data_IF_863445086074
#
_entry.id   IF_863445086074
#
_cell.length_a   1.000
_cell.length_b   1.000
_cell.length_c   1.000
_cell.angle_alpha   90.00
_cell.angle_beta   90.00
_cell.angle_gamma   90.00
#
_symmetry.space_group_name_H-M   'P 1'
#
loop_
_entity.id
_entity.type
_entity.pdbx_description
1 polymer ?
#
# COMPACT_ATOMS: atom_id res chain seq x y z
N UNK A 1 3.35 -44.73 -19.36
CA UNK A 1 2.34 -45.41 -18.40
C UNK A 1 2.04 -46.76 -18.69
N UNK A 2 2.26 -47.29 -20.12
CA UNK A 2 2.08 -48.55 -21.02
C UNK A 2 3.59 -49.26 -20.53
N UNK A 3 4.69 -48.23 -20.21
CA UNK A 3 5.99 -48.61 -19.70
C UNK A 3 6.36 -48.72 -18.77
N UNK A 4 5.37 -48.90 -17.49
CA UNK A 4 5.56 -48.37 -16.01
C UNK A 4 5.31 -50.00 -15.75
N UNK A 5 5.81 -50.62 -14.55
CA UNK A 5 5.37 -51.77 -14.12
C UNK A 5 4.01 -52.24 -13.56
N UNK A 6 3.58 -53.00 -13.57
CA UNK A 6 1.85 -53.16 -13.00
C UNK A 6 1.74 -52.49 -11.51
N UNK A 7 2.59 -52.83 -10.81
CA UNK A 7 2.68 -52.14 -8.97
C UNK A 7 2.72 -50.37 -8.80
N UNK A 8 3.20 -49.81 -10.31
CA UNK A 8 3.36 -48.66 -10.35
C UNK A 8 1.55 -47.95 -9.94
N UNK A 9 0.71 -48.58 -11.05
CA UNK A 9 -0.75 -47.71 -11.05
C UNK A 9 -1.41 -48.18 -9.53
N UNK A 10 -1.18 -49.36 -9.09
CA UNK A 10 -2.02 -49.88 -7.92
C UNK A 10 -1.09 -48.97 -6.38
N UNK A 11 0.01 -48.49 -7.21
CA UNK A 11 0.91 -47.61 -5.61
C UNK A 11 0.30 -46.06 -5.75
N UNK A 12 -0.13 -45.71 -7.06
CA UNK A 12 -0.41 -44.11 -7.53
C UNK A 12 -1.59 -44.23 -7.52
N UNK A 13 -2.81 -44.81 -7.74
CA UNK A 13 -3.91 -44.61 -7.51
C UNK A 13 -4.82 -43.77 -6.61
N UNK A 14 -4.55 -44.22 -4.97
CA UNK A 14 -4.90 -42.77 -4.08
C UNK A 14 -4.37 -41.62 -4.41
N UNK A 15 -3.49 -41.12 -4.85
CA UNK A 15 -3.19 -40.07 -5.60
C UNK A 15 -3.72 -39.38 -6.80
N UNK A 16 -4.51 -40.45 -7.92
CA UNK A 16 -4.90 -40.43 -9.04
C UNK A 16 -6.51 -40.83 -9.12
N UNK A 17 -7.14 -40.73 -8.88
CA UNK A 17 -8.44 -41.79 -9.00
C UNK A 17 -8.90 -41.78 -10.07
N UNK A 18 -8.50 -40.91 -10.81
CA UNK A 18 -9.08 -41.12 -12.44
C UNK A 18 -8.72 -42.66 -12.81
N UNK A 19 -7.20 -42.99 -12.35
CA UNK A 19 -6.39 -44.12 -12.58
C UNK A 19 -6.98 -45.00 -12.80
N UNK A 20 -8.45 -45.73 -12.88
CA UNK A 20 -9.73 -46.76 -12.32
C UNK A 20 -8.68 -48.34 -12.05
N UNK A 21 -8.34 -48.02 -10.85
CA UNK A 21 -7.50 -49.72 -10.82
C UNK A 21 -8.57 -50.37 -9.96
N UNK A 22 -8.62 -51.66 -10.58
CA UNK A 22 -9.29 -52.56 -9.06
C UNK A 22 -8.16 -52.40 -7.93
N UNK A 23 -8.32 -52.13 -6.77
CA UNK A 23 -7.79 -51.88 -5.65
C UNK A 23 -8.62 -53.68 -4.80
N UNK A 24 -7.57 -54.12 -4.63
CA UNK A 24 -7.44 -55.48 -3.37
C UNK A 24 -6.92 -54.44 -2.44
N UNK A 25 -7.63 -54.81 -0.99
CA UNK A 25 -7.63 -53.99 0.24
C UNK A 25 -6.73 -54.86 0.55
N UNK A 26 -5.07 -54.32 0.16
CA UNK A 26 -3.63 -53.74 1.08
C UNK A 26 -4.15 -54.00 2.32
N UNK A 27 -3.40 -54.71 3.78
CA UNK A 27 -3.65 -54.68 4.90
C UNK A 27 -2.22 -53.30 5.23
N UNK A 28 -2.49 -53.18 6.44
CA UNK A 28 -1.43 -51.97 6.96
C UNK A 28 0.21 -52.45 6.83
N UNK A 29 0.65 -51.31 5.68
CA UNK A 29 1.91 -51.92 5.29
C UNK A 29 2.81 -50.64 5.69
N UNK A 30 3.61 -50.96 6.07
CA UNK A 30 4.74 -50.05 7.03
C UNK A 30 5.62 -49.67 5.96
N UNK A 31 5.83 -49.94 4.62
CA UNK A 31 6.37 -49.36 3.36
C UNK A 31 5.42 -49.01 2.23
N UNK A 32 3.95 -48.68 2.58
CA UNK A 32 2.92 -47.75 1.40
C UNK A 32 3.79 -46.63 1.04
N UNK A 33 3.93 -45.78 1.47
CA UNK A 33 5.11 -44.66 1.24
C UNK A 33 5.96 -44.78 0.55
N UNK A 34 7.14 -45.79 0.85
CA UNK A 34 8.41 -45.79 0.11
C UNK A 34 8.04 -46.17 -1.44
N UNK A 35 6.85 -47.07 -1.36
CA UNK A 35 6.70 -47.50 -2.59
C UNK A 35 5.64 -46.66 -3.25
N UNK A 36 5.14 -45.48 -2.83
CA UNK A 36 4.77 -44.33 -3.43
C UNK A 36 5.54 -43.36 -4.10
N UNK A 37 6.24 -43.02 -3.37
CA UNK A 37 7.23 -42.13 -3.24
C UNK A 37 8.11 -42.98 -5.30
N UNK A 38 8.65 -44.34 -4.71
CA UNK A 38 9.14 -44.79 -5.66
C UNK A 38 8.30 -45.12 -7.02
N UNK A 39 7.04 -45.36 -7.21
CA UNK A 39 6.12 -45.13 -8.08
C UNK A 39 6.28 -44.02 -8.63
N UNK A 40 6.15 -43.14 -8.20
CA UNK A 40 6.14 -41.85 -8.72
C UNK A 40 7.54 -41.20 -9.66
N UNK A 41 8.50 -41.62 -9.38
CA UNK A 41 9.85 -41.84 -9.82
C UNK A 41 9.78 -42.30 -10.73
N UNK A 42 9.26 -43.55 -11.04
CA UNK A 42 9.26 -44.78 -12.10
C UNK A 42 8.48 -44.36 -12.79
N UNK A 43 7.32 -43.34 -12.42
CA UNK A 43 6.36 -42.73 -13.15
C UNK A 43 7.22 -41.42 -13.98
N UNK A 44 7.33 -40.87 -13.45
CA UNK A 44 8.26 -40.02 -14.33
C UNK A 44 9.68 -39.92 -15.08
N UNK A 45 9.90 -40.69 -14.91
CA UNK A 45 11.53 -41.50 -15.44
C UNK A 45 10.60 -41.94 -17.06
N UNK A 46 9.39 -42.85 -16.47
CA UNK A 46 8.38 -43.63 -18.29
C UNK A 46 8.06 -42.65 -18.96
N UNK A 47 7.73 -41.45 -18.25
CA UNK A 47 7.26 -40.08 -19.00
C UNK A 47 8.49 -39.89 -19.47
N UNK A 48 9.39 -39.33 -19.07
CA UNK A 48 10.72 -38.83 -19.38
C UNK A 48 10.90 -39.52 -20.84
N UNK A 49 11.04 -41.08 -20.66
CA UNK A 49 11.57 -41.57 -21.73
C UNK A 49 10.90 -41.79 -22.99
N UNK A 50 9.31 -41.25 -23.09
CA UNK A 50 8.45 -40.67 -23.86
C UNK A 50 8.37 -39.55 -24.78
N UNK A 51 8.54 -38.62 -23.77
CA UNK A 51 8.65 -37.11 -24.07
C UNK A 51 9.46 -36.15 -22.61
N UNK A 52 9.84 -34.83 -23.34
CA UNK A 52 10.41 -33.89 -22.11
C UNK A 52 9.49 -33.91 -21.28
N UNK A 53 10.03 -33.95 -20.20
CA UNK A 53 8.86 -33.65 -18.88
C UNK A 53 9.38 -32.40 -17.81
N UNK A 54 8.61 -31.84 -18.07
CA UNK A 54 9.27 -30.78 -16.68
C UNK A 54 7.97 -30.65 -15.25
N UNK A 55 8.92 -30.12 -14.41
CA UNK A 55 7.92 -30.48 -12.89
C UNK A 55 8.12 -28.66 -12.30
N UNK A 56 6.81 -28.17 -12.05
CA UNK A 56 6.69 -26.98 -11.45
C UNK A 56 5.79 -27.63 -9.87
N UNK A 57 6.24 -26.98 -9.35
CA UNK A 57 5.95 -26.69 -7.89
C UNK A 57 5.60 -25.17 -7.30
N UNK A 58 4.33 -25.17 -6.78
CA UNK A 58 4.12 -24.14 -6.06
C UNK A 58 3.70 -24.10 -4.88
N UNK A 59 4.08 -23.18 -3.82
CA UNK A 59 3.72 -23.06 -2.56
C UNK A 59 4.54 -23.51 -2.20
N UNK A 60 5.78 -24.02 -2.25
CA UNK A 60 6.42 -24.85 -1.28
C UNK A 60 6.41 -24.56 -0.15
N UNK A 61 7.01 -23.10 0.59
CA UNK A 61 6.78 -22.75 2.27
C UNK A 61 5.47 -23.44 2.54
N UNK A 62 4.84 -24.28 2.35
CA UNK A 62 3.49 -24.95 2.11
C UNK A 62 3.08 -26.62 1.91
N UNK A 63 4.04 -26.49 1.86
CA UNK A 63 3.99 -28.06 0.89
C UNK A 63 4.43 -29.32 2.22
N UNK A 64 3.87 -30.62 2.17
CA UNK A 64 3.70 -31.48 3.23
C UNK A 64 5.15 -32.31 3.82
N UNK A 65 5.73 -32.67 4.61
CA UNK A 65 7.24 -33.20 4.58
C UNK A 65 7.07 -34.40 3.69
N UNK A 66 6.35 -34.97 3.27
CA UNK A 66 6.39 -36.02 2.29
C UNK A 66 6.17 -35.35 1.36
N UNK A 67 5.96 -34.25 0.27
CA UNK A 67 6.39 -33.58 -0.73
C UNK A 67 7.49 -33.17 -0.45
N UNK A 68 8.30 -32.64 0.56
CA UNK A 68 9.62 -31.86 0.14
C UNK A 68 10.58 -33.57 0.44
N UNK A 69 10.30 -34.67 1.26
CA UNK A 69 11.26 -35.58 0.69
C UNK A 69 11.11 -36.41 -0.74
N UNK A 70 10.06 -36.29 -1.57
CA UNK A 70 9.90 -36.56 -2.61
C UNK A 70 11.27 -35.91 -3.85
N UNK A 71 10.62 -34.88 -3.41
CA UNK A 71 11.61 -33.31 -4.42
C UNK A 71 13.16 -33.74 -3.90
N UNK A 72 13.27 -33.65 -2.53
CA UNK A 72 14.88 -34.32 -2.74
C UNK A 72 15.33 -35.60 -3.08
N UNK A 73 14.30 -36.76 -3.23
CA UNK A 73 14.65 -38.08 -3.94
C UNK A 73 14.33 -37.60 -4.95
N UNK A 74 13.87 -36.73 -6.11
CA UNK A 74 13.87 -36.40 -7.60
C UNK A 74 15.26 -35.99 -7.70
N UNK A 75 15.80 -34.31 -6.86
CA UNK A 75 16.71 -33.75 -6.96
C UNK A 75 18.21 -34.49 -6.70
N UNK A 76 18.14 -35.65 -6.36
CA UNK A 76 19.51 -36.49 -6.26
C UNK A 76 19.65 -37.27 -7.37
N UNK A 77 18.45 -37.37 -7.87
CA UNK A 77 19.06 -38.04 -9.57
C UNK A 77 20.05 -37.64 -10.03
N UNK A 78 20.47 -38.40 -11.73
CA UNK A 78 20.94 -37.63 -12.92
C UNK A 78 20.23 -37.62 -14.07
N UNK A 79 19.17 -38.07 -13.63
CA UNK A 79 18.29 -38.35 -15.33
C UNK A 79 16.94 -37.26 -15.03
N UNK A 80 17.07 -36.17 -14.50
CA UNK A 80 15.73 -35.53 -13.89
C UNK A 80 15.23 -34.73 -15.03
N UNK A 81 14.07 -34.52 -15.00
CA UNK A 81 12.99 -33.54 -15.49
C UNK A 81 13.19 -32.14 -14.53
N UNK A 82 13.57 -31.16 -15.54
CA UNK A 82 13.63 -30.05 -14.97
C UNK A 82 12.50 -29.51 -14.25
N UNK A 83 13.04 -29.00 -12.88
CA UNK A 83 11.97 -28.48 -11.59
C UNK A 83 12.14 -26.96 -11.92
N UNK A 84 10.69 -26.37 -11.28
CA UNK A 84 10.76 -24.82 -11.01
C UNK A 84 10.04 -25.05 -9.72
N UNK A 85 10.60 -24.18 -8.68
CA UNK A 85 9.67 -24.29 -7.62
C UNK A 85 9.38 -22.86 -7.12
N UNK A 86 8.38 -22.22 -6.32
CA UNK A 86 7.82 -20.83 -6.19
C UNK A 86 8.38 -20.89 -4.47
N UNK A 87 8.36 -20.25 -3.58
CA UNK A 87 8.93 -19.75 -2.44
C UNK A 87 8.36 -18.03 -2.22
N UNK A 88 8.28 -18.58 -0.95
CA UNK A 88 7.65 -17.35 -0.47
C UNK A 88 9.08 -16.67 0.70
N UNK A 89 9.60 -15.91 0.50
CA UNK A 89 10.89 -15.84 1.26
C UNK A 89 10.38 -15.40 3.09
N UNK A 90 9.15 -14.30 2.92
CA UNK A 90 8.13 -13.72 3.81
C UNK A 90 7.47 -14.14 4.34
N UNK A 91 7.02 -15.74 4.82
CA UNK A 91 5.94 -16.48 5.20
C UNK A 91 6.29 -16.87 6.54
N UNK A 92 5.14 -16.46 7.38
CA UNK A 92 5.23 -16.92 9.04
C UNK A 92 5.61 -18.05 9.27
N UNK A 93 4.26 -18.64 8.26
CA UNK A 93 4.11 -20.11 8.48
C UNK A 93 5.07 -20.95 8.16
N UNK A 94 6.20 -20.72 7.87
CA UNK A 94 6.75 -21.60 7.47
C UNK A 94 7.49 -22.18 8.19
N UNK A 95 7.70 -23.37 8.84
CA UNK A 95 8.35 -23.96 9.93
C UNK A 95 9.55 -23.61 9.35
N UNK A 96 10.73 -24.13 10.47
CA UNK A 96 12.03 -24.51 11.10
C UNK A 96 12.38 -25.22 9.87
N UNK A 97 11.73 -26.70 9.75
CA UNK A 97 12.13 -27.32 9.11
C UNK A 97 12.40 -27.53 7.58
N UNK A 98 11.49 -26.56 6.78
CA UNK A 98 10.89 -25.65 6.08
C UNK A 98 12.33 -24.88 5.11
N UNK A 99 12.50 -24.34 6.35
CA UNK A 99 13.79 -23.35 6.47
C UNK A 99 15.54 -23.77 5.66
N UNK A 100 15.22 -25.18 6.87
CA UNK A 100 16.15 -25.71 6.37
C UNK A 100 16.18 -26.35 5.28
N UNK A 101 15.24 -26.92 4.73
CA UNK A 101 15.16 -28.01 3.13
C UNK A 101 15.72 -26.88 2.16
N UNK A 102 14.82 -25.58 2.14
CA UNK A 102 15.18 -24.66 1.48
C UNK A 102 16.54 -24.27 1.42
N UNK A 103 17.52 -23.95 2.86
CA UNK A 103 18.77 -23.53 2.51
C UNK A 103 19.30 -24.75 1.89
N UNK A 104 19.21 -26.33 2.06
CA UNK A 104 19.85 -27.27 1.79
C UNK A 104 19.48 -27.25 0.26
N UNK A 105 18.41 -27.10 -0.51
CA UNK A 105 18.25 -26.93 -1.98
C UNK A 105 18.97 -25.94 -2.53
N UNK A 106 18.65 -25.01 -1.92
CA UNK A 106 19.79 -23.51 -2.43
C UNK A 106 21.07 -23.59 -2.72
N UNK A 107 22.02 -24.92 -2.21
CA UNK A 107 23.75 -24.95 -3.00
C UNK A 107 23.08 -25.94 -4.24
N UNK A 108 21.75 -26.39 -4.86
CA UNK A 108 21.73 -27.10 -5.83
C UNK A 108 21.27 -26.54 -7.02
N UNK A 109 20.79 -25.35 -6.13
CA UNK A 109 19.16 -25.13 -7.94
C UNK A 109 19.53 -23.63 -7.78
N UNK A 110 18.98 -22.92 -9.02
CA UNK A 110 19.29 -21.88 -9.30
C UNK A 110 18.17 -21.02 -8.76
N UNK A 111 18.47 -19.75 -8.13
CA UNK A 111 17.27 -18.95 -7.24
C UNK A 111 17.19 -17.73 -8.40
N UNK A 112 16.00 -17.34 -8.58
CA UNK A 112 15.36 -16.17 -9.05
C UNK A 112 14.77 -15.42 -7.94
N UNK A 113 15.21 -14.15 -7.33
CA UNK A 113 14.74 -13.31 -6.50
C UNK A 113 13.44 -12.56 -7.55
N UNK A 114 12.06 -12.15 -6.59
CA UNK A 114 11.48 -11.49 -7.81
C UNK A 114 11.05 -10.47 -6.95
N UNK A 115 11.47 -9.41 -6.88
CA UNK A 115 11.61 -7.80 -6.65
C UNK A 115 9.75 -7.48 -6.94
N UNK A 116 9.27 -6.10 -6.29
CA UNK A 116 8.14 -5.67 -6.89
C UNK A 116 8.42 -5.25 -8.01
N UNK A 117 7.66 -5.03 -8.64
CA UNK A 117 8.00 -4.69 -10.55
C UNK A 117 8.15 -2.77 -9.68
N UNK A 118 8.94 -2.95 -10.92
CA UNK A 118 9.63 -1.20 -11.35
C UNK A 118 8.07 -0.43 -11.79
N UNK A 119 8.59 0.74 -11.91
CA UNK A 119 7.03 1.86 -12.48
C UNK A 119 7.04 0.96 -13.93
N UNK A 120 7.79 1.01 -14.44
CA UNK A 120 7.58 0.69 -15.38
C UNK A 120 7.52 -0.60 -16.20
N UNK A 121 7.22 -1.52 -15.48
CA UNK A 121 6.99 -2.95 -15.56
C UNK A 121 5.37 -2.78 -14.99
N UNK A 122 5.14 -2.04 -13.92
CA UNK A 122 3.90 -1.69 -13.35
C UNK A 122 2.91 -1.01 -14.55
N UNK A 123 3.55 -0.09 -15.43
CA UNK A 123 2.86 0.35 -17.06
C UNK A 123 2.80 -0.54 -17.93
N UNK A 124 4.04 -1.55 -18.09
CA UNK A 124 3.79 -2.71 -18.86
C UNK A 124 2.63 -3.93 -18.42
N UNK A 125 2.36 -3.85 -17.25
CA UNK A 125 1.25 -4.88 -16.94
C UNK A 125 -0.07 -4.57 -16.77
N UNK A 126 0.08 -3.10 -16.76
CA UNK A 126 -1.42 -2.35 -17.01
C UNK A 126 -1.80 -2.19 -18.43
N UNK A 127 -0.60 -1.83 -19.08
CA UNK A 127 -0.85 -1.91 -20.79
C UNK A 127 -1.82 -3.65 -21.28
N UNK A 128 -0.79 -4.33 -20.97
CA UNK A 128 -1.20 -5.73 -21.18
C UNK A 128 -2.81 -6.40 -20.74
N UNK A 129 -3.28 -5.78 -19.49
CA UNK A 129 -4.14 -6.05 -18.98
C UNK A 129 -5.58 -4.53 -19.79
N UNK A 130 -5.04 -3.30 -19.65
CA UNK A 130 -6.11 -2.58 -20.25
C UNK A 130 -6.06 -2.94 -21.99
N UNK A 131 -5.06 -3.45 -22.87
CA UNK A 131 -5.12 -3.77 -24.40
C UNK A 131 -4.80 -2.43 -24.64
N UNK A 132 -4.30 -1.25 -23.96
CA UNK A 132 -4.03 0.11 -24.58
C UNK A 132 -3.03 0.72 -23.64
N UNK A 133 -2.25 1.75 -24.07
CA UNK A 133 -1.13 2.14 -23.47
C UNK A 133 -1.85 3.09 -22.06
N UNK A 134 -1.26 2.76 -20.91
CA UNK A 134 -2.12 3.56 -19.67
C UNK A 134 -1.69 5.10 -19.25
N UNK A 135 -2.44 6.14 -18.85
CA UNK A 135 -2.01 7.47 -18.97
C UNK A 135 -1.13 7.55 -17.87
N UNK A 136 0.42 8.39 -17.73
CA UNK A 136 1.17 8.79 -16.48
C UNK A 136 0.68 8.94 -15.49
N UNK A 137 -0.03 9.36 -15.49
CA UNK A 137 -0.82 9.81 -14.07
C UNK A 137 -1.36 8.70 -13.35
N UNK A 138 -2.49 7.63 -14.26
CA UNK A 138 -2.58 6.25 -13.68
C UNK A 138 -2.02 5.70 -13.01
N UNK A 139 -0.53 5.07 -14.01
CA UNK A 139 0.54 4.59 -13.95
C UNK A 139 0.79 5.14 -11.98
N UNK A 140 1.54 6.39 -12.29
CA UNK A 140 1.94 7.21 -10.63
C UNK A 140 0.81 6.62 -9.61
N UNK A 141 -0.43 6.89 -9.89
CA UNK A 141 -1.31 6.65 -8.80
C UNK A 141 -1.48 5.02 -8.43
N UNK A 142 -1.02 4.43 -9.47
CA UNK A 142 -1.02 2.79 -9.30
C UNK A 142 -0.35 2.47 -8.51
N UNK A 143 0.86 2.58 -8.99
CA UNK A 143 2.23 2.30 -8.74
C UNK A 143 2.79 3.00 -7.09
N UNK A 144 2.26 4.21 -6.90
CA UNK A 144 2.42 4.60 -5.59
C UNK A 144 1.29 3.50 -4.32
N UNK A 145 0.45 3.12 -5.21
CA UNK A 145 -0.55 2.72 -4.21
C UNK A 145 -0.79 1.34 -3.99
N UNK A 146 0.20 0.52 -4.94
CA UNK A 146 0.91 -1.16 -5.22
C UNK A 146 2.15 -1.45 -4.89
N UNK A 147 2.91 -0.20 -5.03
CA UNK A 147 4.36 -0.79 -4.46
C UNK A 147 4.74 -1.21 -5.58
N UNK A 148 4.38 -1.61 -6.92
CA UNK A 148 4.88 -2.40 -7.64
C UNK A 148 3.90 -4.10 -7.40
N UNK A 149 3.47 -4.17 -6.55
CA UNK A 149 2.87 -5.60 -6.52
C UNK A 149 2.23 -5.85 -7.50
N UNK A 150 2.05 -6.85 -8.69
CA UNK A 150 1.24 -7.49 -9.27
C UNK A 150 -0.12 -7.70 -9.18
N UNK A 151 -0.17 -8.51 -8.40
CA UNK A 151 -1.77 -8.44 -7.75
C UNK A 151 -2.76 -7.55 -7.33
N UNK A 152 -1.93 -6.72 -7.11
CA UNK A 152 -2.41 -5.19 -6.23
C UNK A 152 -2.35 -3.86 -7.48
N UNK A 153 -1.71 -4.14 -8.42
CA UNK A 153 -1.87 -3.35 -9.59
C UNK A 153 -3.26 -4.10 -10.53
N UNK A 154 -3.25 -5.13 -10.73
CA UNK A 154 -4.36 -5.83 -11.02
C UNK A 154 -5.70 -4.87 -10.74
N UNK A 155 -5.98 -5.76 -9.36
CA UNK A 155 -7.19 -5.07 -8.76
C UNK A 155 -7.28 -3.30 -8.70
N UNK A 156 -6.39 -2.67 -8.53
CA UNK A 156 -6.39 -0.86 -8.56
C UNK A 156 -6.31 -0.89 -9.96
N UNK A 157 -6.22 -1.31 -10.68
CA UNK A 157 -6.38 -1.30 -12.35
C UNK A 157 -7.95 -1.45 -12.76
N UNK A 158 -8.63 -2.56 -12.28
CA UNK A 158 -9.82 -2.99 -12.40
C UNK A 158 -10.92 -1.98 -11.79
N UNK A 159 -10.99 -1.88 -10.80
CA UNK A 159 -11.63 -0.51 -10.09
C UNK A 159 -11.76 0.43 -10.78
N UNK A 160 -10.23 1.26 -11.00
CA UNK A 160 -10.21 2.89 -11.58
C UNK A 160 -11.33 2.85 -13.05
N UNK A 161 -11.31 1.54 -13.48
CA UNK A 161 -12.19 1.62 -14.80
C UNK A 161 -14.30 1.04 -14.33
N UNK A 162 -14.19 1.56 -13.03
CA UNK A 162 -15.75 1.32 -13.10
C UNK A 162 -16.35 2.14 -12.31
N UNK A 163 -15.53 3.99 -11.37
CA UNK A 163 -15.95 4.47 -10.73
C UNK A 163 -16.43 4.57 -9.40
N UNK A 164 -15.64 3.12 -8.96
CA UNK A 164 -16.15 2.43 -7.48
C UNK A 164 -14.99 2.18 -6.84
N UNK A 165 -14.91 2.81 -5.44
CA UNK A 165 -14.12 2.68 -4.50
C UNK A 165 -13.82 0.71 -4.55
N UNK A 166 -12.90 0.48 -4.29
CA UNK A 166 -11.75 -1.03 -4.28
C UNK A 166 -12.60 -1.89 -4.13
N UNK A 167 -12.41 -2.96 -4.95
CA UNK A 167 -13.11 -4.25 -5.06
C UNK A 167 -12.76 -4.78 -3.72
N UNK A 168 -14.21 -5.34 -2.56
CA UNK A 168 -13.65 -5.64 -1.35
C UNK A 168 -13.45 -7.08 -0.80
N UNK A 169 -12.55 -7.90 -1.93
CA UNK A 169 -12.26 -8.65 -1.77
C UNK A 169 -10.70 -8.60 -0.87
N UNK A 170 -10.16 -8.56 -1.46
CA UNK A 170 -8.64 -7.72 -0.86
C UNK A 170 -8.84 -7.02 0.66
N UNK A 171 -9.58 -6.04 0.38
CA UNK A 171 -9.69 -5.12 1.42
C UNK A 171 -10.33 -6.19 2.83
N UNK A 172 -11.13 -6.94 2.59
CA UNK A 172 -12.27 -8.34 2.84
C UNK A 172 -11.00 -8.78 4.12
N UNK A 173 -10.12 -9.27 3.32
CA UNK A 173 -8.83 -10.41 3.33
C UNK A 173 -7.79 -9.81 4.90
N UNK A 174 -7.71 -7.87 4.37
CA UNK A 174 -6.74 -7.80 5.29
C UNK A 174 -8.04 -6.82 6.47
N UNK A 175 -9.34 -6.57 6.37
CA UNK A 175 -10.48 -6.54 7.31
C UNK A 175 -10.34 -7.45 8.67
N UNK A 176 -10.28 -8.49 7.66
CA UNK A 176 -10.23 -9.82 8.46
C UNK A 176 -9.07 -10.13 9.58
N UNK A 177 -7.75 -9.61 8.92
CA UNK A 177 -6.57 -9.66 9.91
C UNK A 177 -6.65 -8.52 10.93
N UNK A 178 -7.58 -7.13 10.55
CA UNK A 178 -7.92 -5.99 11.56
C UNK A 178 -8.71 -6.31 12.42
N UNK A 179 -9.69 -7.41 12.03
CA UNK A 179 -10.77 -7.63 12.85
C UNK A 179 -10.37 -8.25 14.67
N UNK A 180 -9.09 -9.55 14.05
CA UNK A 180 -9.04 -9.85 14.99
C UNK A 180 -8.08 -8.94 16.03
N UNK A 181 -7.40 -7.75 15.25
CA UNK A 181 -6.68 -6.75 16.92
C UNK A 181 -7.71 -7.07 17.88
N UNK A 182 -6.97 -6.76 19.35
CA UNK A 182 -7.15 -6.77 20.53
C UNK A 182 -7.36 -4.78 20.02
N UNK A 183 -8.13 -4.15 21.35
CA UNK A 183 -8.19 -3.09 21.37
C UNK A 183 -7.00 -1.85 21.03
N UNK A 184 -5.99 -2.52 21.86
CA UNK A 184 -4.85 -1.48 21.76
C UNK A 184 -3.74 -1.73 20.26
N UNK A 185 -4.17 -2.57 20.08
CA UNK A 185 -3.08 -3.56 18.83
C UNK A 185 -4.43 -2.29 17.30
N UNK A 186 -5.51 -2.55 17.54
CA UNK A 186 -6.74 -1.56 16.61
C UNK A 186 -6.28 0.01 17.13
N UNK A 187 -6.07 -0.02 17.86
CA UNK A 187 -6.13 1.96 18.42
C UNK A 187 -4.11 2.34 17.64
N UNK A 188 -3.34 1.34 17.59
CA UNK A 188 -2.50 1.84 17.01
C UNK A 188 -2.78 1.72 15.63
N UNK A 189 -3.39 0.51 15.02
CA UNK A 189 -3.30 0.46 13.45
C UNK A 189 -3.87 1.60 12.52
N UNK A 190 -5.19 1.90 13.12
CA UNK A 190 -6.08 2.83 13.15
C UNK A 190 -5.24 4.25 12.93
N UNK A 191 -4.28 4.89 14.19
CA UNK A 191 -3.56 5.84 14.35
C UNK A 191 -2.32 5.69 13.03
N UNK A 192 -1.69 4.62 12.92
CA UNK A 192 -1.15 4.77 11.70
C UNK A 192 -1.30 4.78 10.05
N UNK A 193 -2.61 4.05 9.97
CA UNK A 193 -3.59 4.66 8.99
C UNK A 193 -4.48 5.76 9.08
N UNK A 194 -4.65 6.17 9.96
CA UNK A 194 -5.09 8.12 9.35
C UNK A 194 -3.61 8.60 9.36
N UNK A 195 -2.43 8.48 9.87
CA UNK A 195 -1.36 9.24 9.84
C UNK A 195 -0.77 9.02 7.95
N UNK A 196 -1.03 7.54 8.10
CA UNK A 196 -0.61 7.41 6.39
C UNK A 196 1.09 8.19 6.18
N UNK A 197 1.64 7.77 7.19
CA UNK A 197 3.11 8.12 7.22
C UNK A 197 4.10 7.26 8.57
N UNK A 198 5.27 7.27 8.71
CA UNK A 198 5.95 6.51 9.77
C UNK A 198 5.86 7.92 10.88
N UNK A 199 5.88 6.77 12.14
CA UNK A 199 5.98 8.05 13.29
C UNK A 199 6.73 7.18 14.38
N UNK A 200 7.33 8.18 15.06
CA UNK A 200 8.37 7.83 16.04
C UNK A 200 7.25 6.85 17.02
N UNK A 201 8.10 6.31 17.84
CA UNK A 201 7.34 5.71 19.14
C UNK A 201 6.80 6.31 20.34
N UNK A 202 7.37 7.87 20.23
CA UNK A 202 6.70 8.71 20.86
C UNK A 202 5.94 9.79 20.32
N UNK A 203 5.75 9.66 19.14
CA UNK A 203 4.42 10.46 18.47
C UNK A 203 3.30 9.59 18.74
N UNK A 204 3.14 8.07 18.10
CA UNK A 204 2.09 7.24 17.86
C UNK A 204 1.63 7.16 19.63
N UNK A 205 2.37 7.14 20.87
CA UNK A 205 1.82 7.06 22.08
C UNK A 205 1.20 8.54 22.38
N UNK A 206 2.00 9.67 21.91
CA UNK A 206 0.85 11.19 22.03
C UNK A 206 -0.35 11.14 21.44
N UNK A 207 -0.42 10.34 20.31
CA UNK A 207 -1.78 10.25 19.40
C UNK A 207 -2.45 9.52 19.69
N UNK A 208 -1.62 8.54 20.60
CA UNK A 208 -2.67 7.31 21.13
C UNK A 208 -3.30 7.75 22.86
N UNK A 209 -3.01 8.77 23.87
CA UNK A 209 -3.19 9.47 24.73
C UNK A 209 -2.15 8.94 26.08
N UNK A 210 -1.14 8.33 25.05
CA UNK A 210 0.08 8.91 26.13
C UNK A 210 0.37 7.86 27.44
N UNK A 211 -0.52 7.24 27.82
CA UNK A 211 -0.13 6.37 29.23
C UNK A 211 0.24 5.15 28.94
N UNK A 212 0.44 4.59 28.33
CA UNK A 212 0.35 3.29 28.31
C UNK A 212 2.11 2.51 27.29
N UNK A 213 2.67 1.53 28.23
CA UNK A 213 3.88 1.17 27.41
C UNK A 213 3.41 0.39 25.96
N UNK A 214 3.64 1.19 24.47
CA UNK A 214 3.36 0.66 23.44
C UNK A 214 4.01 -0.63 23.05
N UNK A 215 5.35 -1.12 23.90
CA UNK A 215 6.69 -2.24 22.87
C UNK A 215 5.59 -3.56 23.35
N UNK A 216 4.63 -4.10 24.25
CA UNK A 216 4.52 -5.23 23.87
C UNK A 216 3.14 -5.26 22.48
N UNK A 217 2.54 -4.18 22.51
CA UNK A 217 1.61 -4.29 21.24
C UNK A 217 2.21 -4.26 20.36
N UNK A 218 3.02 -3.05 19.73
CA UNK A 218 4.02 -3.08 18.47
C UNK A 218 4.75 -4.50 18.26
N UNK A 219 5.13 -5.10 19.51
CA UNK A 219 5.72 -6.32 19.19
C UNK A 219 4.68 -7.71 18.62
N UNK A 220 3.40 -7.30 19.29
CA UNK A 220 2.38 -8.52 18.92
C UNK A 220 2.06 -7.81 17.59
N UNK A 221 1.91 -6.66 16.67
CA UNK A 221 1.86 -6.19 15.56
C UNK A 221 2.77 -6.44 14.50
N UNK A 222 4.28 -6.51 14.96
CA UNK A 222 5.06 -7.13 13.93
C UNK A 222 4.93 -8.32 13.71
N UNK A 223 4.65 -9.00 14.80
CA UNK A 223 4.77 -10.60 14.51
C UNK A 223 3.25 -10.95 13.89
N UNK A 224 2.18 -10.14 13.75
CA UNK A 224 1.05 -10.47 12.96
C UNK A 224 1.38 -9.59 11.35
N UNK A 225 2.15 -9.12 11.65
CA UNK A 225 2.95 -8.03 9.86
C UNK A 225 1.81 -7.17 9.30
N UNK A 226 1.44 -6.11 10.86
CA UNK A 226 0.48 -5.18 9.94
C UNK A 226 1.34 -3.84 10.43
N UNK A 227 2.57 -3.94 11.46
CA UNK A 227 3.44 -2.99 11.25
C UNK A 227 4.75 -3.33 10.92
N UNK A 228 5.49 -2.11 10.83
CA UNK A 228 7.33 -2.51 10.24
C UNK A 228 7.54 -1.42 10.98
N UNK A 229 8.95 -1.66 11.14
CA UNK A 229 9.83 -0.15 11.83
C UNK A 229 11.50 -0.36 11.81
N UNK A 230 11.89 0.94 11.99
CA UNK A 230 13.37 0.32 11.51
C UNK A 230 13.84 2.11 12.88
N UNK A 231 14.51 1.05 14.15
CA UNK A 231 15.26 2.54 15.29
C UNK A 231 14.17 3.03 15.96
N UNK A 232 13.94 3.98 15.91
CA UNK A 232 12.07 4.53 16.67
C UNK A 232 11.26 4.81 16.35
N UNK A 233 11.09 4.25 14.70
CA UNK A 233 10.18 4.59 13.56
C UNK A 233 9.00 3.55 13.48
N UNK A 234 7.41 3.56 13.25
CA UNK A 234 6.90 2.49 13.44
C UNK A 234 6.10 3.03 12.20
N UNK A 235 5.71 2.10 10.90
CA UNK A 235 4.26 2.24 9.83
C UNK A 235 3.82 1.26 9.95
N UNK A 236 2.96 1.00 8.96
CA UNK A 236 2.31 -0.14 8.48
C UNK A 236 2.90 -0.40 7.38
N UNK A 237 3.08 -1.93 7.39
CA UNK A 237 3.62 -2.46 6.49
C UNK A 237 3.37 -2.63 4.84
N UNK A 238 2.32 -2.07 4.79
CA UNK A 238 1.24 -2.37 3.62
C UNK A 238 0.55 -1.14 3.50
N UNK A 239 0.62 -0.09 2.51
CA UNK A 239 -0.31 1.12 2.57
C UNK A 239 -1.68 0.16 2.27
N UNK A 240 -2.16 -0.49 2.19
CA UNK A 240 -3.25 -1.19 1.90
C UNK A 240 -4.00 -1.26 3.39
N UNK A 241 -3.18 -1.99 4.27
CA UNK A 241 -3.55 -1.74 5.69
C UNK A 241 -4.12 -0.18 6.07
N UNK A 242 -3.73 1.23 5.45
CA UNK A 242 -4.55 2.29 5.87
C UNK A 242 -5.71 2.25 5.04
N UNK A 243 -5.84 1.80 3.90
CA UNK A 243 -7.14 1.75 2.82
C UNK A 243 -7.61 0.50 3.77
N UNK A 244 -7.75 -0.48 4.28
CA UNK A 244 -8.23 -1.35 5.20
C UNK A 244 -8.98 -0.61 5.93
N UNK A 245 -8.19 0.41 7.03
CA UNK A 245 -8.56 0.97 8.35
C UNK A 245 -9.73 1.87 7.45
N UNK A 246 -9.55 2.62 6.47
CA UNK A 246 -10.45 3.55 6.31
C UNK A 246 -11.70 2.83 5.78
N UNK A 247 -11.88 1.75 5.35
CA UNK A 247 -12.81 0.97 5.73
C UNK A 247 -14.18 0.61 6.31
N UNK A 248 -12.86 -0.05 7.65
CA UNK A 248 -13.41 -0.20 8.96
C UNK A 248 -14.09 1.21 9.47
N UNK A 249 -13.39 2.26 9.40
CA UNK A 249 -13.80 3.43 10.31
C UNK A 249 -15.08 3.64 10.42
N UNK A 250 -16.00 3.98 11.69
CA UNK A 250 -17.41 4.18 11.24
C UNK A 250 -17.68 5.90 11.08
N UNK A 251 -18.56 5.96 10.74
CA UNK A 251 -18.69 7.88 10.36
C UNK A 251 -18.52 8.52 12.08
N UNK A 252 -17.24 9.42 11.96
CA UNK A 252 -16.93 10.34 13.05
C UNK A 252 -15.82 9.52 13.90
N UNK A 253 -15.47 8.26 13.61
CA UNK A 253 -14.44 7.66 14.33
C UNK A 253 -13.00 8.33 13.99
N UNK A 254 -12.42 8.60 12.56
CA UNK A 254 -11.39 9.21 12.16
C UNK A 254 -11.06 10.27 12.41
N UNK A 255 -12.48 11.13 13.19
CA UNK A 255 -12.25 12.76 13.59
C UNK A 255 -10.99 13.26 14.64
N UNK A 256 -11.60 12.53 15.86
CA UNK A 256 -10.30 12.33 17.22
C UNK A 256 -9.09 11.62 16.69
N UNK A 257 -8.84 10.79 15.20
CA UNK A 257 -8.09 10.31 15.35
C UNK A 257 -6.91 11.53 14.59
N UNK A 258 -7.41 12.14 13.48
CA UNK A 258 -6.67 13.50 12.70
C UNK A 258 -6.44 14.79 13.59
N UNK A 259 -7.73 15.29 14.84
CA UNK A 259 -7.16 16.02 15.68
C UNK A 259 -5.67 15.63 16.50
N UNK A 260 -5.79 14.34 17.12
CA UNK A 260 -4.32 13.67 17.57
C UNK A 260 -3.06 13.96 17.24
N UNK A 261 -3.54 13.15 15.54
CA UNK A 261 -2.27 13.04 14.63
C UNK A 261 -2.00 14.81 14.43
N UNK A 262 -2.84 15.68 13.93
CA UNK A 262 -2.49 17.06 13.67
C UNK A 262 -2.11 17.67 14.70
N UNK A 263 -2.27 17.53 15.99
CA UNK A 263 -1.78 18.02 17.21
C UNK A 263 -0.21 17.43 17.51
N UNK A 264 0.17 16.02 16.73
CA UNK A 264 1.25 15.86 16.88
C UNK A 264 2.34 16.26 16.46
N UNK A 265 2.12 16.13 15.10
CA UNK A 265 2.48 17.01 13.73
C UNK A 265 2.80 18.44 13.77
N UNK A 266 1.93 18.93 14.44
CA UNK A 266 2.40 20.60 14.38
C UNK A 266 3.23 21.15 15.82
N UNK A 267 3.72 20.13 16.67
CA UNK A 267 4.76 20.53 17.77
C UNK A 267 6.30 19.75 16.75
N UNK A 268 6.21 19.30 15.47
CA UNK A 268 7.61 19.06 15.08
C UNK A 268 8.44 20.36 14.94
N UNK A 269 9.70 19.92 15.17
CA UNK A 269 10.47 20.94 14.68
C UNK A 269 10.87 21.73 13.44
N UNK A 270 10.37 20.85 12.39
CA UNK A 270 9.78 21.59 11.04
C UNK A 270 8.21 20.73 10.65
N UNK A 271 7.31 21.23 11.08
CA UNK A 271 6.07 20.52 10.62
C UNK A 271 5.65 20.43 9.09
N UNK A 272 4.95 19.36 8.84
CA UNK A 272 4.84 19.37 7.27
C UNK A 272 3.44 19.99 7.55
N UNK A 273 3.76 21.41 6.94
CA UNK A 273 2.68 22.16 7.41
C UNK A 273 1.14 21.70 6.61
N UNK A 274 1.16 21.61 5.22
CA UNK A 274 0.04 21.07 4.36
C UNK A 274 -0.64 19.75 4.69
N UNK A 275 0.37 18.76 5.36
CA UNK A 275 -0.52 17.55 6.00
C UNK A 275 -0.80 17.98 7.57
N UNK A 276 -0.40 18.71 8.34
CA UNK A 276 -1.03 19.09 9.29
C UNK A 276 -2.54 19.96 9.03
N UNK A 277 -2.54 20.50 7.83
CA UNK A 277 -3.80 21.08 7.61
C UNK A 277 -4.81 20.42 6.86
N UNK A 278 -4.05 19.17 5.94
CA UNK A 278 -5.18 18.05 5.76
C UNK A 278 -6.01 17.50 6.59
N UNK A 279 -5.42 17.25 7.78
CA UNK A 279 -5.61 16.66 9.33
C UNK A 279 -7.03 17.68 9.86
N UNK A 280 -6.66 18.36 9.71
CA UNK A 280 -7.44 19.65 10.55
C UNK A 280 -9.06 19.94 9.73
N UNK A 281 -8.67 19.33 8.30
CA UNK A 281 -9.28 19.27 7.40
C UNK A 281 -10.86 18.49 7.93
N UNK A 282 -9.82 17.05 7.44
CA UNK A 282 -10.45 15.81 8.04
C UNK A 282 -11.25 15.66 8.87
N UNK A 283 -10.60 16.47 10.11
CA UNK A 283 -11.23 16.42 11.66
C UNK A 283 -12.72 17.47 11.40
N UNK A 284 -12.96 18.44 10.32
CA UNK A 284 -13.65 19.62 10.70
C UNK A 284 -13.69 21.10 11.64
N UNK A 285 -12.17 20.93 11.74
CA UNK A 285 -11.65 21.99 12.41
C UNK A 285 -11.12 23.25 11.54
N UNK A 286 -12.45 24.23 10.73
CA UNK A 286 -11.69 25.03 10.12
C UNK A 286 -10.95 26.08 10.27
N UNK A 287 -10.79 26.43 11.92
CA UNK A 287 -10.01 27.31 12.55
C UNK A 287 -8.38 26.98 12.01
N UNK A 288 -8.56 25.89 12.84
CA UNK A 288 -7.19 25.08 12.92
C UNK A 288 -6.71 25.11 11.30
N UNK A 289 -6.90 24.15 10.68
CA UNK A 289 -7.30 24.23 9.07
C UNK A 289 -6.72 25.56 8.45
N UNK A 290 -7.26 26.59 8.62
CA UNK A 290 -7.01 27.96 8.25
C UNK A 290 -5.55 28.89 8.30
N UNK A 291 -5.09 28.35 9.67
CA UNK A 291 -3.92 28.56 9.94
C UNK A 291 -2.95 28.12 9.01
N UNK A 292 -2.63 26.65 9.42
CA UNK A 292 -2.17 25.79 8.50
C UNK A 292 -2.03 25.94 7.16
N UNK A 293 -3.39 25.90 6.43
CA UNK A 293 -2.98 25.95 4.90
C UNK A 293 -2.24 27.36 4.74
N UNK A 294 -2.36 28.21 5.39
CA UNK A 294 -1.53 29.56 5.39
C UNK A 294 -0.13 29.35 5.48
N UNK A 295 0.54 28.48 6.24
CA UNK A 295 1.62 28.32 7.24
C UNK A 295 1.93 27.05 5.54
N UNK A 296 1.05 26.54 5.11
CA UNK A 296 1.78 25.42 4.13
C UNK A 296 1.88 26.23 2.79
N UNK A 297 1.02 27.38 2.87
CA UNK A 297 1.20 27.87 0.85
C UNK A 297 2.08 28.97 1.53
N UNK A 298 2.76 29.55 2.33
CA UNK A 298 4.53 30.22 3.02
C UNK A 298 5.04 29.71 2.45
N UNK A 299 5.38 28.58 3.16
CA UNK A 299 6.71 27.56 2.69
C UNK A 299 6.44 27.33 0.87
N UNK A 300 5.46 26.85 0.36
CA UNK A 300 5.52 26.63 -0.90
C UNK A 300 6.31 27.53 -1.63
N UNK A 301 5.37 28.85 -1.55
CA UNK A 301 6.05 30.14 -2.16
C UNK A 301 7.49 30.50 -1.72
N UNK A 302 7.42 30.09 -0.30
CA UNK A 302 9.43 30.19 0.28
C UNK A 302 10.24 29.88 -0.67
N UNK A 303 9.54 28.37 -1.85
CA UNK A 303 10.48 27.40 -2.31
C UNK A 303 9.74 27.55 -3.71
N UNK A 304 9.34 29.14 -4.27
CA UNK A 304 8.94 29.42 -5.31
C UNK A 304 8.25 28.24 -6.37
N UNK A 305 7.47 27.65 -5.76
CA UNK A 305 6.10 26.37 -5.80
C UNK A 305 4.79 27.29 -6.40
N UNK A 306 4.43 27.62 -6.94
CA UNK A 306 2.62 28.19 -7.54
C UNK A 306 2.50 27.18 -7.41
N UNK A 307 2.14 25.75 -7.94
CA UNK A 307 1.69 25.17 -8.51
C UNK A 307 0.72 24.43 -7.38
N UNK A 308 2.05 24.58 -5.88
CA UNK A 308 1.90 23.90 -4.24
C UNK A 308 1.11 25.08 -3.52
N UNK A 309 1.24 26.10 -4.06
CA UNK A 309 0.83 27.04 -2.92
C UNK A 309 -0.67 27.85 -3.75
N UNK A 310 -0.76 27.54 -4.65
CA UNK A 310 -1.90 28.16 -5.33
C UNK A 310 -3.30 26.94 -4.62
N UNK A 311 -3.45 25.45 -4.77
CA UNK A 311 -4.69 25.36 -3.70
C UNK A 311 -4.58 25.62 -2.16
N UNK A 312 -3.28 25.85 -1.49
CA UNK A 312 -3.30 25.78 -0.23
C UNK A 312 -4.27 27.43 -0.11
N UNK A 313 -3.14 28.66 -1.05
CA UNK A 313 -4.01 29.94 -0.98
C UNK A 313 -5.75 30.35 -1.28
N UNK A 314 -5.87 29.35 -2.01
CA UNK A 314 -7.56 28.47 -2.80
C UNK A 314 -8.13 28.36 -1.31
N UNK A 315 -7.66 27.45 -0.76
CA UNK A 315 -8.76 26.96 0.63
C UNK A 315 -8.44 27.81 1.52
N UNK A 316 -7.55 28.44 1.98
CA UNK A 316 -7.13 29.28 2.90
C UNK A 316 -8.20 30.44 2.83
N UNK A 317 -8.44 30.96 1.33
CA UNK A 317 -9.54 32.43 1.02
C UNK A 317 -11.16 31.60 1.26
N UNK A 318 -11.64 30.11 1.25
CA UNK A 318 -12.64 29.62 1.22
C UNK A 318 -12.61 29.82 2.72
N UNK A 319 -12.11 29.02 4.02
CA UNK A 319 -11.98 29.25 4.95
C UNK A 319 -12.11 30.63 6.04
N UNK A 320 -11.58 31.82 5.30
CA UNK A 320 -11.77 32.42 6.07
C UNK A 320 -13.06 33.88 5.80
N UNK A 321 -13.56 32.97 4.79
CA UNK A 321 -14.88 33.55 4.47
C UNK A 321 -16.20 32.95 6.03
N UNK A 322 -15.47 31.92 5.69
CA UNK A 322 -16.72 31.05 7.05
C UNK A 322 -16.31 30.87 8.21
N UNK A 323 -15.12 31.48 8.85
CA UNK A 323 -13.98 31.58 10.21
C UNK A 323 -14.17 32.59 10.64
N UNK A 324 -14.54 33.11 11.71
CA UNK A 324 -13.74 34.02 12.83
C UNK A 324 -13.09 33.76 13.04
N UNK A 325 -11.57 33.91 12.69
CA UNK A 325 -10.01 33.08 13.27
C UNK A 325 -10.37 34.42 14.50
N UNK A 326 -10.00 34.15 15.63
CA UNK A 326 -9.91 34.43 16.96
C UNK A 326 -8.62 35.25 16.73
N UNK A 327 -8.64 36.53 17.27
CA UNK A 327 -7.61 37.32 16.85
C UNK A 327 -6.06 37.37 16.88
N UNK A 328 -5.34 37.16 16.28
CA UNK A 328 -4.37 36.65 16.22
C UNK A 328 -3.85 35.29 16.06
N UNK A 329 -4.67 34.01 15.42
CA UNK A 329 -4.45 33.31 15.12
C UNK A 329 -3.61 33.19 14.19
N UNK A 330 -4.20 33.83 13.04
CA UNK A 330 -3.51 33.79 11.80
C UNK A 330 -2.35 34.84 11.30
N UNK A 331 -1.60 34.57 10.45
CA UNK A 331 -0.71 35.57 10.88
C UNK A 331 -0.42 36.68 9.78
N UNK A 332 -1.50 36.32 8.84
CA UNK A 332 -1.65 37.68 7.74
C UNK A 332 -2.79 38.04 7.53
N UNK A 333 -3.17 38.98 6.94
CA UNK A 333 -4.37 40.12 6.83
C UNK A 333 -5.36 38.80 5.31
N UNK A 334 -6.81 38.81 5.52
CA UNK A 334 -7.08 38.61 4.43
C UNK A 334 -6.54 39.23 2.71
N UNK A 335 -6.43 40.52 3.07
CA UNK A 335 -5.89 41.10 1.44
C UNK A 335 -4.62 40.69 0.98
N UNK A 336 -3.81 40.10 2.18
CA UNK A 336 -2.76 39.60 1.83
C UNK A 336 -2.93 37.69 1.02
N UNK A 337 -3.62 37.26 1.86
CA UNK A 337 -4.04 36.04 1.18
C UNK A 337 -5.04 36.14 -0.17
N UNK A 338 -5.79 37.11 -0.76
CA UNK A 338 -6.18 37.33 -1.99
C UNK A 338 -4.97 37.67 -2.90
N UNK A 339 -4.25 38.57 -2.34
CA UNK A 339 -2.90 38.92 -3.24
C UNK A 339 -2.29 37.95 -3.51
N UNK A 340 -1.84 36.84 -2.67
CA UNK A 340 -0.89 35.94 -2.92
C UNK A 340 -1.49 34.84 -3.58
N UNK A 341 -2.84 34.09 -3.48
CA UNK A 341 -3.53 33.70 -3.96
C UNK A 341 -3.78 33.85 -5.82
N UNK A 342 -3.73 35.18 -6.42
CA UNK A 342 -3.77 35.93 -7.41
C UNK A 342 -2.34 35.22 -8.10
N UNK A 343 -1.73 35.64 -7.37
CA UNK A 343 -0.03 35.67 -7.89
C UNK A 343 0.32 34.14 -7.64
N UNK A 344 -0.10 33.12 -7.26
CA UNK A 344 0.00 32.05 -7.41
C UNK A 344 -0.92 31.61 -8.39
N UNK A 345 -1.77 31.82 -8.78
CA UNK A 345 -2.55 31.42 -9.71
C UNK A 345 -1.85 31.64 -10.84
N UNK A 346 -1.39 32.94 -10.99
CA UNK A 346 -0.53 33.23 -12.56
C UNK A 346 0.92 32.54 -12.37
N UNK A 347 1.82 32.00 -11.15
CA UNK A 347 2.79 31.64 -11.55
C UNK A 347 2.37 29.78 -11.72
N UNK A 348 1.53 29.60 -11.28
CA UNK A 348 1.21 28.19 -11.66
C UNK A 348 0.35 28.41 -13.22
N UNK A 349 0.28 29.09 -13.78
CA UNK A 349 -0.01 29.42 -15.40
C UNK A 349 -1.35 29.07 -15.46
N UNK A 350 -2.08 28.89 -14.20
CA UNK A 350 -3.77 29.39 -15.06
C UNK A 350 -3.87 29.96 -15.84
N UNK A 351 -5.42 29.82 -16.61
CA UNK A 351 -5.67 30.10 -17.83
C UNK A 351 -5.90 31.31 -17.47
N UNK A 352 -5.91 32.61 -18.43
CA UNK A 352 -5.99 33.79 -18.24
C UNK A 352 -7.32 33.73 -18.26
N UNK A 353 -8.33 33.45 -18.86
CA UNK A 353 -9.41 33.88 -17.86
C UNK A 353 -10.28 33.41 -16.62
N UNK A 354 -9.39 31.92 -16.04
CA UNK A 354 -9.60 32.11 -14.66
C UNK A 354 -9.04 32.88 -14.07
N UNK A 355 -8.09 33.10 -14.21
CA UNK A 355 -7.27 34.64 -13.36
C UNK A 355 -7.97 35.77 -13.17
N UNK A 356 -8.75 35.86 -14.45
CA UNK A 356 -9.55 37.27 -14.38
C UNK A 356 -10.61 37.51 -13.93
N UNK A 357 -11.44 35.82 -13.29
CA UNK A 357 -12.88 35.39 -12.72
C UNK A 357 -12.44 35.59 -11.60
N UNK A 358 -10.88 35.10 -10.80
CA UNK A 358 -10.39 34.83 -9.23
C UNK A 358 -10.01 36.42 -9.04
N UNK A 359 -9.36 37.87 -9.94
CA UNK A 359 -9.10 38.92 -9.51
C UNK A 359 -10.90 39.44 -9.37
N UNK A 360 -11.73 39.28 -9.95
CA UNK A 360 -12.97 39.91 -9.67
C UNK A 360 -13.46 39.70 -8.68
N UNK A 361 -13.62 38.41 -8.52
CA UNK A 361 -13.90 37.96 -6.87
C UNK A 361 -13.36 38.35 -5.95
N UNK A 362 -11.77 38.59 -5.64
CA UNK A 362 -11.06 39.02 -4.89
C UNK A 362 -11.05 40.86 -4.13
N UNK A 363 -11.73 41.76 -5.61
CA UNK A 363 -12.50 42.47 -5.48
C UNK A 363 -13.79 43.09 -4.99
N UNK A 364 -14.38 41.90 -4.98
CA UNK A 364 -16.09 42.33 -4.59
C UNK A 364 -15.89 41.80 -2.64
N UNK A 365 -14.53 41.10 -2.80
CA UNK A 365 -14.56 41.44 -1.13
C UNK A 365 -14.42 42.73 -0.05
N UNK A 366 -14.94 42.97 0.72
CA UNK A 366 -15.11 44.22 1.23
C UNK A 366 -13.60 44.17 2.46
N UNK A 367 -13.05 44.74 1.72
CA UNK A 367 -11.55 44.84 2.57
C UNK A 367 -11.18 46.33 2.86
N UNK A 368 -10.64 46.49 3.79
CA UNK A 368 -10.14 47.91 4.16
C UNK A 368 -8.82 48.44 3.49
N UNK A 369 -8.51 49.34 3.78
CA UNK A 369 -7.36 50.41 2.76
C UNK A 369 -6.04 49.94 4.03
N UNK A 370 -4.93 49.52 3.65
CA UNK A 370 -4.52 49.79 2.02
C UNK A 370 -4.47 48.43 1.28
N UNK A 371 -5.41 47.03 1.77
CA UNK A 371 -5.32 46.01 1.28
C UNK A 371 -6.51 46.02 0.33
N UNK A 372 -7.18 46.80 -0.28
CA UNK A 372 -8.07 46.91 -1.31
C UNK A 372 -7.03 48.10 -2.60
N UNK A 373 -6.15 48.45 -2.43
CA UNK A 373 -5.57 49.11 -3.04
C UNK A 373 -4.49 47.78 -3.37
N UNK A 374 -3.72 47.03 -2.82
CA UNK A 374 -3.15 45.61 -2.97
C UNK A 374 -3.40 45.30 -4.26
N UNK A 375 -4.45 44.62 -4.69
CA UNK A 375 -5.29 43.98 -5.04
C UNK A 375 -5.43 44.76 -6.28
N UNK A 376 -6.17 45.93 -6.21
CA UNK A 376 -6.65 46.44 -7.40
C UNK A 376 -5.13 46.81 -8.26
N UNK A 377 -4.24 47.10 -7.72
CA UNK A 377 -2.32 47.23 -8.41
C UNK A 377 -2.36 45.68 -8.93
N UNK A 378 -2.57 44.57 -8.17
CA UNK A 378 -2.24 43.07 -9.12
C UNK A 378 -3.11 42.80 -9.94
N UNK A 379 -4.50 43.66 -10.47
CA UNK A 379 -5.18 43.48 -11.51
C UNK A 379 -5.18 44.59 -12.56
N UNK A 380 -4.32 45.07 -12.41
CA UNK A 380 -3.74 46.41 -13.25
C UNK A 380 -2.29 45.93 -14.49
N UNK A 381 -2.01 45.18 -14.00
CA UNK A 381 -0.91 44.58 -14.59
C UNK A 381 -0.61 43.20 -15.45
N UNK A 382 -1.64 43.95 -16.94
CA UNK A 382 -2.10 42.74 -17.82
C UNK A 382 -0.92 42.22 -18.35
N UNK A 383 0.86 42.35 -18.24
CA UNK A 383 1.43 42.18 -18.60
C UNK A 383 2.58 40.61 -18.44
N UNK A 384 1.75 40.03 -17.09
CA UNK A 384 1.91 39.12 -16.52
C UNK A 384 1.34 37.68 -16.70
N UNK A 385 0.30 38.15 -17.37
CA UNK A 385 -0.69 37.00 -17.73
C UNK A 385 -0.42 36.40 -19.63
N UNK A 386 0.98 37.03 -19.94
CA UNK A 386 1.06 36.59 -21.51
C UNK A 386 2.29 35.66 -21.45
#
# INVERSE_FOLDING_TARGET
MRSCPAWVRSAIAPLLPELEVESSPVGPDDFARQRMMTALVVLLDALGADRPVGLWVDDLPWADPATLDLLDLLASRPAVAPMVGTWRTDDPDTSRDHLEWWDRVGTRSARIHLDPLSRDETAEQLALMDGTTPSPTRVAEIYRRSLGQPLFTEHLAQTSQSGDTVPGALAAVLSRRLRDLGPEGWLLTRTLGVAERPLTVDQLARATDGDVDLTPVLRALVGQRIVSGSDDEVQLRHPLLAEAVREMLVPGEAVGVHVRVAEVLSELPDPPAAEVAAHWQAAHRPAEELVWRVRAAQAADARFAPRESFPEWSRARELWRCTSPSDGAVEVALAEVLVRWIDSAIGARQEVDAVRVLIEDAMAEDLPEPGRAEVLLRSADPRRCC
#
